data_IF_859744726590
#
_entry.id   IF_859744726590
#
_cell.length_a   1.000
_cell.length_b   1.000
_cell.length_c   1.000
_cell.angle_alpha   90.00
_cell.angle_beta   90.00
_cell.angle_gamma   90.00
#
_symmetry.space_group_name_H-M   'P 1'
#
loop_
_entity.id
_entity.type
_entity.pdbx_description
1 polymer ?
#
# COMPACT_ATOMS: atom_id res chain seq x y z
N UNK A 1 -26.14 -34.30 -12.07
CA UNK A 1 -25.97 -34.58 -10.71
C UNK A 1 -26.15 -33.62 -9.95
N UNK A 2 -27.66 -33.65 -9.13
CA UNK A 2 -27.97 -32.41 -8.12
C UNK A 2 -27.01 -32.64 -6.50
N UNK A 3 -26.51 -31.77 -6.52
CA UNK A 3 -25.89 -31.72 -4.89
C UNK A 3 -26.84 -31.85 -3.49
N UNK A 4 -26.86 -33.20 -2.79
CA UNK A 4 -27.34 -33.38 -2.12
C UNK A 4 -27.53 -32.41 -0.89
N UNK A 5 -28.69 -31.95 -0.42
CA UNK A 5 -29.01 -30.88 0.80
C UNK A 5 -28.33 -30.97 1.77
N UNK A 6 -27.79 -32.40 1.63
CA UNK A 6 -26.21 -32.72 3.30
C UNK A 6 -25.64 -31.75 2.94
N UNK A 7 -24.71 -32.00 1.79
CA UNK A 7 -23.85 -31.38 1.80
C UNK A 7 -23.15 -30.08 1.35
N UNK A 8 -24.52 -29.63 1.21
CA UNK A 8 -24.02 -27.94 0.91
C UNK A 8 -24.54 -27.14 2.44
N UNK A 9 -25.12 -28.09 3.42
CA UNK A 9 -24.93 -27.83 4.84
C UNK A 9 -23.88 -28.26 5.40
N UNK A 10 -23.09 -28.98 5.20
CA UNK A 10 -21.37 -29.24 5.81
C UNK A 10 -20.46 -28.32 5.47
N UNK A 11 -20.34 -28.09 3.95
CA UNK A 11 -19.94 -27.08 3.45
C UNK A 11 -20.07 -25.57 4.36
N UNK A 12 -21.30 -25.03 4.37
CA UNK A 12 -21.83 -23.92 4.66
C UNK A 12 -20.84 -23.69 6.55
N UNK A 13 -21.61 -25.04 7.16
CA UNK A 13 -20.85 -24.80 8.90
C UNK A 13 -19.56 -24.39 8.43
N UNK A 14 -18.85 -25.25 7.84
CA UNK A 14 -17.37 -25.18 7.69
C UNK A 14 -16.74 -23.96 7.13
N UNK A 15 -17.86 -23.30 6.36
CA UNK A 15 -17.06 -21.97 6.01
C UNK A 15 -17.34 -21.23 6.90
N UNK A 16 -18.57 -20.88 7.79
CA UNK A 16 -18.97 -19.95 9.01
C UNK A 16 -17.70 -20.39 9.88
N UNK A 17 -17.20 -21.64 10.22
CA UNK A 17 -16.21 -21.80 11.54
C UNK A 17 -15.12 -21.26 11.03
N UNK A 18 -14.56 -20.93 9.46
CA UNK A 18 -13.48 -20.70 8.92
C UNK A 18 -13.49 -19.12 9.30
N UNK A 19 -14.73 -18.78 8.79
CA UNK A 19 -14.95 -17.01 8.93
C UNK A 19 -14.50 -16.30 10.44
N UNK A 20 -15.03 -17.46 11.67
CA UNK A 20 -15.23 -17.27 12.87
C UNK A 20 -13.81 -17.36 13.17
N UNK A 21 -12.94 -18.51 12.59
CA UNK A 21 -11.87 -18.22 13.10
C UNK A 21 -10.43 -17.41 12.59
N UNK A 22 -10.62 -16.41 11.05
CA UNK A 22 -10.04 -15.44 10.81
C UNK A 22 -10.14 -14.62 12.10
N UNK A 23 -8.98 -14.01 12.34
CA UNK A 23 -9.14 -12.83 13.09
C UNK A 23 -9.52 -11.62 12.16
N UNK A 24 -10.18 -10.75 13.13
CA UNK A 24 -10.91 -9.79 12.33
C UNK A 24 -10.04 -8.83 12.27
N UNK A 25 -9.89 -7.95 11.30
CA UNK A 25 -9.04 -6.74 11.07
C UNK A 25 -9.06 -5.79 12.33
N UNK A 26 -8.19 -5.80 13.26
CA UNK A 26 -7.30 -5.50 14.63
C UNK A 26 -7.64 -4.14 14.03
N UNK A 27 -9.01 -3.04 14.39
CA UNK A 27 -8.63 -1.99 14.73
C UNK A 27 -7.56 -1.69 15.70
N UNK A 28 -6.75 -1.14 15.84
CA UNK A 28 -5.67 -0.67 16.53
C UNK A 28 -5.85 0.58 17.28
N UNK A 29 -5.76 0.40 18.44
CA UNK A 29 -6.76 1.49 19.51
C UNK A 29 -5.54 1.99 20.00
N UNK A 30 -4.59 1.82 19.74
CA UNK A 30 -2.99 2.17 20.48
C UNK A 30 -2.80 3.56 19.33
N UNK A 31 -2.17 4.54 19.40
CA UNK A 31 -1.64 5.66 18.47
C UNK A 31 -0.21 4.63 18.03
N UNK A 32 -0.02 5.69 16.57
CA UNK A 32 0.70 4.74 15.79
C UNK A 32 2.33 4.81 16.22
N UNK A 33 2.91 3.67 16.26
CA UNK A 33 4.16 4.34 16.89
C UNK A 33 4.69 4.86 16.04
N UNK A 34 5.24 6.11 16.57
CA UNK A 34 6.03 7.63 15.34
C UNK A 34 7.11 7.01 15.14
N UNK A 35 7.76 5.38 14.98
CA UNK A 35 8.86 5.07 14.48
C UNK A 35 8.52 4.27 13.31
N UNK A 36 7.12 3.66 13.50
CA UNK A 36 6.70 3.19 12.17
C UNK A 36 5.83 4.08 12.06
N UNK A 37 5.15 5.17 11.25
CA UNK A 37 3.80 6.04 10.85
C UNK A 37 3.32 5.50 9.66
N UNK A 38 1.81 5.16 10.06
CA UNK A 38 1.11 4.33 9.19
C UNK A 38 -0.09 5.01 8.40
N UNK A 39 0.00 4.83 7.00
CA UNK A 39 -0.70 5.65 6.15
C UNK A 39 -2.42 5.41 6.84
N UNK A 40 -3.43 6.42 5.88
CA UNK A 40 -4.29 5.98 5.56
C UNK A 40 -5.42 4.52 5.50
N UNK A 41 -4.43 3.88 4.90
CA UNK A 41 -4.80 2.54 4.14
C UNK A 41 -4.14 1.34 5.39
N UNK A 42 -3.41 1.71 6.02
CA UNK A 42 -3.03 0.58 7.26
C UNK A 42 -1.83 0.64 6.96
N UNK A 43 -0.98 1.05 5.89
CA UNK A 43 -0.05 0.94 5.72
C UNK A 43 1.26 1.47 6.21
N UNK A 44 2.44 0.95 5.97
CA UNK A 44 3.66 1.61 7.29
C UNK A 44 4.53 2.41 6.03
N UNK A 45 4.49 3.55 6.52
CA UNK A 45 5.15 4.49 5.97
C UNK A 45 6.71 4.22 5.76
N UNK A 46 7.26 4.64 5.03
CA UNK A 46 8.82 4.72 4.84
C UNK A 46 9.25 5.53 4.37
N UNK A 47 9.27 6.60 3.70
CA UNK A 47 9.68 7.80 3.46
C UNK A 47 8.54 8.82 3.29
N UNK A 48 8.65 9.81 3.44
CA UNK A 48 8.40 11.28 2.77
C UNK A 48 9.02 12.37 2.59
N UNK A 49 8.36 12.66 1.05
CA UNK A 49 9.20 13.58 0.32
C UNK A 49 8.88 14.93 0.25
N UNK A 50 9.12 15.92 0.32
CA UNK A 50 8.38 17.11 -0.61
C UNK A 50 8.97 17.77 -2.31
N UNK A 51 7.90 17.24 -3.10
CA UNK A 51 7.88 17.65 -3.84
C UNK A 51 7.04 18.60 -4.29
N UNK A 52 7.97 19.68 -5.47
CA UNK A 52 6.70 21.02 -5.80
C UNK A 52 5.69 21.61 -4.92
N UNK A 53 6.23 21.57 -3.51
CA UNK A 53 5.37 22.32 -2.34
C UNK A 53 4.76 21.00 -1.76
N UNK A 54 4.67 19.96 -2.12
CA UNK A 54 3.69 18.80 -1.85
C UNK A 54 4.72 17.47 -1.03
N UNK A 55 3.76 17.59 0.20
CA UNK A 55 4.40 16.21 1.01
C UNK A 55 3.54 15.08 0.77
N UNK A 56 4.64 14.47 0.25
CA UNK A 56 4.11 12.92 -0.41
C UNK A 56 4.78 11.67 0.26
N UNK A 57 4.17 10.89 0.82
CA UNK A 57 4.23 9.77 1.89
C UNK A 57 4.52 8.56 0.81
N UNK A 58 5.39 7.61 1.44
CA UNK A 58 5.92 6.24 0.41
C UNK A 58 5.10 5.05 1.25
N UNK A 59 3.98 4.68 0.65
CA UNK A 59 3.61 3.56 2.17
C UNK A 59 3.57 2.18 1.50
N UNK A 60 4.63 1.00 2.47
CA UNK A 60 4.77 -0.04 1.58
C UNK A 60 3.65 -0.72 1.02
N UNK A 61 3.36 -1.33 -0.05
CA UNK A 61 2.31 -2.25 -0.63
C UNK A 61 2.96 -3.32 -0.73
N UNK A 62 1.64 -4.23 -0.99
CA UNK A 62 2.46 -5.55 -1.72
C UNK A 62 2.13 -6.01 -3.20
N UNK A 63 2.89 -6.67 -3.99
CA UNK A 63 3.81 -7.06 -3.97
C UNK A 63 4.45 -6.07 -4.25
N UNK A 64 5.94 -5.31 -4.16
CA UNK A 64 7.57 -4.77 -4.62
C UNK A 64 6.72 -3.44 -5.22
N UNK A 65 5.52 -2.75 -4.46
CA UNK A 65 5.63 -1.40 -4.66
C UNK A 65 5.17 -0.55 -3.61
N UNK A 66 5.47 1.14 -3.61
CA UNK A 66 5.01 2.17 -3.13
C UNK A 66 3.73 2.63 -3.41
N UNK A 67 2.77 2.72 -2.20
CA UNK A 67 1.59 3.65 -2.77
C UNK A 67 1.97 5.18 -1.85
N UNK A 68 1.98 5.82 -2.92
CA UNK A 68 1.92 7.17 -2.91
C UNK A 68 0.21 7.60 -2.88
N UNK A 69 0.84 8.74 -1.39
CA UNK A 69 -0.11 10.11 -0.91
C UNK A 69 0.47 10.89 -1.01
N UNK A 70 -0.65 12.42 -1.13
CA UNK A 70 -0.42 13.37 -0.31
C UNK A 70 -0.42 13.70 1.18
N UNK A 71 -0.04 14.04 2.24
CA UNK A 71 0.06 14.41 3.70
C UNK A 71 -1.54 15.35 3.41
N UNK A 72 -1.55 16.66 3.03
CA UNK A 72 -1.99 17.45 3.07
C UNK A 72 -3.38 18.01 1.89
N UNK A 73 -3.06 16.88 1.15
CA UNK A 73 -3.95 17.56 0.00
C UNK A 73 -5.26 16.62 0.14
N UNK A 74 -6.37 16.61 -0.81
CA UNK A 74 -7.93 15.69 -0.80
C UNK A 74 -8.29 15.98 -2.48
N UNK A 75 -8.43 14.68 -3.15
CA UNK A 75 -7.88 13.33 -2.45
C UNK A 75 -6.47 13.00 -2.69
N UNK A 76 -6.33 12.29 -1.40
CA UNK A 76 -4.70 12.09 -1.18
C UNK A 76 -4.24 11.01 -1.78
N UNK A 77 -4.80 10.28 -2.34
CA UNK A 77 -4.13 9.13 -3.13
C UNK A 77 -3.68 10.16 -4.58
N UNK A 78 -2.39 9.57 -4.84
CA UNK A 78 -1.83 9.87 -6.05
C UNK A 78 -2.12 8.44 -7.15
N UNK A 79 -1.56 7.37 -6.58
CA UNK A 79 -0.71 6.18 -7.54
C UNK A 79 -0.25 5.38 -6.53
N UNK A 80 0.30 4.40 -7.47
CA UNK A 80 1.42 3.57 -7.08
C UNK A 80 2.85 3.88 -7.90
N UNK A 81 4.05 3.61 -6.98
CA UNK A 81 5.30 3.24 -8.21
C UNK A 81 5.73 1.60 -7.98
N UNK A 82 5.56 1.23 -8.87
CA UNK A 82 5.74 -0.75 -9.17
C UNK A 82 6.83 -0.76 -10.08
N UNK A 83 7.59 -1.90 -9.83
CA UNK A 83 8.54 -2.87 -10.29
C UNK A 83 9.82 -2.41 -9.42
N UNK A 84 10.12 -2.00 -8.52
CA UNK A 84 10.76 -1.63 -7.61
C UNK A 84 11.89 -2.39 -7.28
N UNK A 85 11.67 -3.84 -7.80
CA UNK A 85 12.61 -4.89 -7.94
C UNK A 85 13.34 -4.96 -8.89
N UNK A 86 13.20 -3.81 -9.78
CA UNK A 86 13.98 -4.10 -10.97
C UNK A 86 14.91 -2.26 -11.32
N UNK A 87 15.63 -2.36 -12.84
CA UNK A 87 16.25 -1.43 -12.75
C UNK A 87 15.23 0.05 -13.33
N UNK A 88 13.80 -0.61 -13.70
CA UNK A 88 13.16 0.69 -14.12
C UNK A 88 11.58 0.99 -12.90
N UNK A 89 11.51 1.56 -11.78
CA UNK A 89 10.57 1.62 -11.03
C UNK A 89 9.51 2.67 -12.71
N UNK A 90 8.42 1.90 -12.44
CA UNK A 90 7.34 2.65 -12.94
C UNK A 90 6.34 3.38 -12.18
N UNK A 91 5.74 4.79 -12.07
CA UNK A 91 4.30 5.58 -11.79
C UNK A 91 3.31 4.53 -12.24
N UNK A 92 2.44 4.19 -11.31
CA UNK A 92 1.13 4.13 -12.07
C UNK A 92 -0.05 5.12 -11.36
N UNK A 93 -0.61 5.96 -12.09
CA UNK A 93 -1.84 6.77 -11.49
C UNK A 93 -2.81 5.95 -11.06
N UNK A 94 -3.47 6.49 -10.07
CA UNK A 94 -4.47 5.99 -9.99
C UNK A 94 -5.53 6.99 -9.75
N UNK A 95 -5.24 8.35 -9.17
CA UNK A 95 -6.32 9.65 -8.74
C UNK A 95 -6.48 10.55 -10.35
N UNK A 96 -7.52 10.31 -11.35
CA UNK A 96 -7.52 11.28 -12.22
C UNK A 96 -7.06 12.94 -11.83
N UNK A 97 -7.53 13.18 -10.94
CA UNK A 97 -7.35 14.52 -10.18
C UNK A 97 -5.98 15.52 -10.14
N UNK A 98 -4.96 14.22 -9.87
CA UNK A 98 -3.47 14.60 -10.25
C UNK A 98 -2.70 14.17 -11.27
N UNK A 99 -3.18 13.70 -12.24
CA UNK A 99 -2.47 13.46 -13.28
C UNK A 99 -1.48 14.62 -13.91
N UNK A 100 -1.96 15.40 -14.20
CA UNK A 100 -1.47 16.18 -14.46
C UNK A 100 -0.21 16.49 -13.97
N UNK A 101 -0.46 16.91 -12.42
CA UNK A 101 1.04 17.24 -11.94
C UNK A 101 1.69 15.98 -11.47
N UNK A 102 1.45 14.58 -11.39
CA UNK A 102 1.87 12.98 -11.76
C UNK A 102 2.75 13.43 -12.61
N UNK A 103 2.32 13.52 -13.81
CA UNK A 103 3.25 13.00 -15.07
C UNK A 103 4.48 13.77 -15.21
N UNK A 104 3.77 15.50 -14.42
CA UNK A 104 5.18 16.55 -14.68
C UNK A 104 6.31 15.92 -13.50
N UNK A 105 6.06 15.39 -12.48
CA UNK A 105 6.96 14.90 -11.62
C UNK A 105 7.27 13.75 -12.01
N UNK A 106 6.79 12.70 -12.60
CA UNK A 106 7.23 11.26 -12.80
C UNK A 106 8.43 10.90 -12.18
N UNK A 107 9.82 11.27 -12.71
CA UNK A 107 10.61 10.67 -12.24
C UNK A 107 11.61 11.09 -10.51
N UNK A 108 11.04 12.37 -10.18
CA UNK A 108 11.45 12.62 -8.96
C UNK A 108 9.85 11.99 -8.21
N UNK A 109 8.71 11.37 -8.29
CA UNK A 109 7.95 10.29 -7.64
C UNK A 109 9.12 8.98 -7.67
N UNK A 110 9.51 8.72 -9.18
CA UNK A 110 9.66 7.41 -8.77
C UNK A 110 10.89 7.23 -8.37
N UNK A 111 11.90 7.92 -8.06
CA UNK A 111 13.44 7.63 -7.99
C UNK A 111 13.75 7.76 -6.21
N UNK A 112 13.21 8.33 -5.46
CA UNK A 112 12.82 8.50 -4.03
C UNK A 112 12.12 6.66 -3.35
N UNK A 113 11.03 6.33 -4.32
CA UNK A 113 10.44 5.22 -4.14
C UNK A 113 11.60 4.41 -3.86
N UNK A 114 12.58 4.15 -5.63
CA UNK A 114 13.33 2.72 -5.65
C UNK A 114 14.61 3.08 -4.45
N UNK A 115 14.84 4.67 -4.10
CA UNK A 115 16.04 4.46 -2.96
C UNK A 115 15.44 4.17 -1.61
N UNK A 116 14.36 4.62 -1.08
CA UNK A 116 13.90 4.02 -0.23
C UNK A 116 13.60 2.29 -0.45
N UNK A 117 13.45 1.75 -1.59
CA UNK A 117 13.21 0.49 -1.58
C UNK A 117 14.63 -0.04 -1.31
N UNK A 118 15.67 -0.36 -1.87
CA UNK A 118 16.90 -0.25 -2.21
C UNK A 118 17.36 -0.43 -0.68
N UNK A 119 17.05 0.68 0.47
CA UNK A 119 17.77 0.94 1.45
C UNK A 119 17.14 -0.11 2.59
N UNK A 120 15.79 -0.35 2.19
CA UNK A 120 14.68 -1.55 2.95
C UNK A 120 15.11 -2.67 2.80
N UNK A 121 15.40 -2.98 1.49
CA UNK A 121 15.98 -4.45 1.57
C UNK A 121 17.31 -4.93 1.62
N UNK A 122 18.12 -4.11 1.35
CA UNK A 122 19.67 -3.61 2.37
C UNK A 122 20.18 -3.85 3.99
N UNK A 123 18.48 -3.47 4.65
CA UNK A 123 18.38 -4.35 6.32
C UNK A 123 18.10 -5.35 6.36
N UNK A 124 17.89 -6.19 5.71
CA UNK A 124 17.66 -7.72 5.40
C UNK A 124 18.39 -8.73 5.77
N UNK A 125 19.41 -8.30 4.91
CA UNK A 125 20.78 -9.35 4.45
C UNK A 125 21.74 -9.77 5.71
N UNK A 126 21.35 -9.61 6.94
CA UNK A 126 22.38 -9.40 8.34
C UNK A 126 21.25 -10.23 9.29
#
# INVERSE_FOLDING_TARGET
MIPDRYTTRRIRARYIKALQAIPLPVRRTEPPDPEFPIDLAGLPILAVETIDGHQVRYSLGRPTRFRLTFRHTHPALIGSVINLDTPRPRLVIAEPLHTVWALANELVLAQPAAETWAASTRTCDH
#
